data_IF_461535665916
#
_entry.id   IF_461535665916
#
_cell.length_a   1.000
_cell.length_b   1.000
_cell.length_c   1.000
_cell.angle_alpha   90.00
_cell.angle_beta   90.00
_cell.angle_gamma   90.00
#
_symmetry.space_group_name_H-M   'P 1'
#
loop_
_entity.id
_entity.type
_entity.pdbx_description
1 polymer ?
#
# COMPACT_ATOMS: atom_id res chain seq x y z
N UNK A 1 -66.76 -10.82 23.92
CA UNK A 1 -66.16 -10.33 22.74
C UNK A 1 -65.55 -9.03 23.40
N UNK A 2 -64.01 -9.19 23.54
CA UNK A 2 -62.76 -9.07 22.53
C UNK A 2 -63.33 -7.59 21.90
N UNK A 3 -62.70 -6.22 22.17
CA UNK A 3 -61.12 -5.96 21.29
C UNK A 3 -59.64 -5.43 22.09
N UNK A 4 -59.06 -5.62 21.63
CA UNK A 4 -57.52 -5.69 22.57
C UNK A 4 -57.70 -4.08 23.17
N UNK A 5 -56.57 -4.24 24.29
CA UNK A 5 -55.79 -3.24 24.30
C UNK A 5 -54.30 -3.02 23.38
N UNK A 6 -54.37 -2.13 22.85
CA UNK A 6 -52.82 -1.32 22.33
C UNK A 6 -51.81 -1.39 23.32
N UNK A 7 -51.18 -1.88 24.01
CA UNK A 7 -49.86 -1.69 24.38
C UNK A 7 -49.06 -1.08 23.44
N UNK A 8 -48.80 0.40 23.47
CA UNK A 8 -47.31 0.85 22.63
C UNK A 8 -46.38 0.54 23.44
N UNK A 9 -45.33 -0.54 22.51
CA UNK A 9 -44.25 -0.94 22.54
C UNK A 9 -43.07 0.21 22.05
N UNK A 10 -42.67 1.55 22.62
CA UNK A 10 -42.25 2.28 21.82
C UNK A 10 -40.44 1.48 21.79
N UNK A 11 -40.32 0.92 21.06
CA UNK A 11 -39.24 0.41 20.39
C UNK A 11 -38.00 1.48 19.97
N UNK A 12 -37.25 1.71 20.67
CA UNK A 12 -35.69 2.86 20.00
C UNK A 12 -35.19 1.84 18.67
N UNK A 13 -35.43 2.24 17.65
CA UNK A 13 -34.75 2.21 16.71
C UNK A 13 -33.32 3.13 17.21
N UNK A 14 -32.63 2.01 17.63
CA UNK A 14 -30.93 2.25 17.46
C UNK A 14 -30.66 2.54 15.45
N UNK A 15 -31.11 3.94 15.44
CA UNK A 15 -30.30 4.32 13.67
C UNK A 15 -28.62 4.09 13.99
N UNK A 16 -28.43 2.88 12.89
CA UNK A 16 -27.05 2.88 13.00
C UNK A 16 -26.30 3.91 12.32
N UNK A 17 -25.60 4.61 13.71
CA UNK A 17 -24.56 5.53 12.57
C UNK A 17 -23.33 5.19 11.67
N UNK A 18 -24.08 4.89 10.30
CA UNK A 18 -23.15 4.66 9.37
C UNK A 18 -23.00 5.99 8.67
N UNK A 19 -21.92 6.54 9.03
CA UNK A 19 -21.20 7.68 8.18
C UNK A 19 -19.44 7.41 8.29
N UNK A 20 -18.99 6.51 7.33
CA UNK A 20 -17.78 5.92 7.01
C UNK A 20 -16.74 6.89 6.01
N UNK A 21 -16.23 7.85 6.27
CA UNK A 21 -15.68 8.57 4.94
C UNK A 21 -13.86 8.53 5.61
N UNK A 22 -13.50 7.73 4.64
CA UNK A 22 -12.05 8.11 4.06
C UNK A 22 -11.81 7.57 2.75
N UNK A 23 -11.48 7.81 1.71
CA UNK A 23 -10.10 9.05 1.47
C UNK A 23 -10.29 10.28 1.42
N UNK A 24 -10.25 10.42 0.24
CA UNK A 24 -10.10 12.52 0.55
C UNK A 24 -10.92 13.12 1.20
N UNK A 25 -12.26 12.71 1.63
CA UNK A 25 -13.18 13.39 2.17
C UNK A 25 -13.00 13.36 4.42
N UNK A 26 -12.02 12.46 4.17
CA UNK A 26 -11.85 11.54 5.10
C UNK A 26 -10.63 12.30 6.07
N UNK A 27 -10.55 13.63 6.42
CA UNK A 27 -9.79 14.32 7.38
C UNK A 27 -10.81 14.00 8.65
N UNK A 28 -11.94 13.98 9.23
CA UNK A 28 -13.05 13.98 9.97
C UNK A 28 -12.54 12.39 10.75
N UNK A 29 -12.39 11.44 9.82
CA UNK A 29 -12.43 10.23 9.99
C UNK A 29 -11.13 9.59 11.26
N UNK A 30 -10.13 10.15 10.36
CA UNK A 30 -8.65 9.93 10.45
C UNK A 30 -7.77 11.07 11.11
N UNK A 31 -8.04 12.06 11.08
CA UNK A 31 -7.70 13.46 11.51
C UNK A 31 -6.06 13.53 10.57
N UNK A 32 -5.84 12.87 10.00
CA UNK A 32 -4.98 13.21 8.55
C UNK A 32 -4.92 14.42 8.19
N UNK A 33 -4.34 15.21 8.68
CA UNK A 33 -4.66 16.72 8.75
C UNK A 33 -3.91 16.80 7.27
N UNK A 34 -2.65 15.96 6.64
CA UNK A 34 -2.85 16.56 5.00
C UNK A 34 -4.02 16.22 3.80
N UNK A 35 -4.90 16.47 4.18
CA UNK A 35 -6.29 15.51 3.44
C UNK A 35 -6.81 16.84 4.03
N UNK A 36 -7.03 17.42 5.08
CA UNK A 36 -7.69 18.80 5.18
C UNK A 36 -6.95 20.01 4.54
N UNK A 37 -5.25 19.74 4.20
CA UNK A 37 -4.89 20.84 2.95
C UNK A 37 -5.08 20.20 1.82
N UNK A 38 -5.52 19.14 1.37
CA UNK A 38 -5.91 18.67 0.31
C UNK A 38 -7.68 19.43 -0.50
N UNK A 39 -8.16 19.12 0.87
CA UNK A 39 -9.70 19.52 0.72
C UNK A 39 -9.96 20.90 0.90
N UNK A 40 -8.92 22.11 1.33
CA UNK A 40 -8.76 23.02 1.15
C UNK A 40 -8.64 23.43 -0.14
N UNK A 41 -7.31 22.87 -0.85
CA UNK A 41 -7.45 23.34 -2.32
C UNK A 41 -8.38 23.02 -3.16
N UNK A 42 -8.33 22.20 -3.03
CA UNK A 42 -9.91 21.73 -3.73
C UNK A 42 -11.56 22.72 -3.83
N UNK A 43 -11.00 23.15 -2.64
CA UNK A 43 -12.43 24.45 -2.31
C UNK A 43 -12.02 25.48 -2.53
N UNK A 44 -10.67 25.69 -3.18
CA UNK A 44 -10.41 27.13 -3.69
C UNK A 44 -9.68 28.17 -2.37
N UNK A 45 -9.91 27.58 -1.06
CA UNK A 45 -9.29 27.97 0.41
C UNK A 45 -7.62 28.32 0.54
N UNK A 46 -6.62 27.58 -0.29
CA UNK A 46 -5.91 27.47 -0.43
C UNK A 46 -4.88 27.30 -1.52
N UNK A 47 -4.01 28.18 -2.07
CA UNK A 47 -3.28 27.91 -2.90
C UNK A 47 -2.06 26.00 -3.15
N UNK A 48 -2.47 25.62 -3.87
CA UNK A 48 -1.91 24.62 -4.46
C UNK A 48 -2.07 23.89 -5.27
N UNK A 49 -1.68 22.53 -5.93
CA UNK A 49 -2.17 21.59 -6.93
C UNK A 49 -3.34 20.51 -6.70
N UNK A 50 -4.44 20.63 -6.68
CA UNK A 50 -5.47 19.37 -6.77
C UNK A 50 -4.48 17.78 -7.14
N UNK A 51 -5.19 17.00 -7.09
CA UNK A 51 -5.00 15.81 -6.90
C UNK A 51 -5.59 15.10 -8.42
N UNK A 52 -4.60 14.17 -9.11
CA UNK A 52 -5.10 13.86 -10.66
C UNK A 52 -6.35 13.21 -10.55
N UNK A 53 -6.92 12.87 -11.68
CA UNK A 53 -8.76 12.47 -11.54
C UNK A 53 -8.58 11.50 -10.88
N UNK A 54 -7.89 10.08 -11.56
CA UNK A 54 -7.99 8.79 -10.99
C UNK A 54 -7.52 9.12 -9.04
N UNK A 55 -7.58 9.93 -8.42
CA UNK A 55 -6.95 9.69 -7.17
C UNK A 55 -7.91 10.91 -6.06
N UNK A 56 -9.33 11.14 -6.70
CA UNK A 56 -10.48 12.08 -6.07
C UNK A 56 -11.33 11.23 -5.82
N UNK A 57 -11.17 9.66 -5.84
CA UNK A 57 -12.71 9.28 -4.87
C UNK A 57 -12.45 9.39 -3.68
N UNK A 58 -13.93 9.60 -3.05
CA UNK A 58 -14.31 9.30 -1.78
C UNK A 58 -14.46 8.23 -0.98
N UNK A 59 -15.22 7.99 0.02
CA UNK A 59 -14.82 6.95 0.86
C UNK A 59 -15.23 5.36 0.50
N UNK A 60 -16.81 6.24 0.14
CA UNK A 60 -17.56 4.60 -0.72
C UNK A 60 -16.92 4.15 -1.77
N UNK A 61 -16.14 4.31 -1.99
CA UNK A 61 -15.74 4.41 -3.60
C UNK A 61 -14.55 3.66 -3.52
N UNK A 62 -13.68 4.10 -2.45
CA UNK A 62 -12.50 3.12 -2.36
C UNK A 62 -12.92 1.75 -1.36
N UNK A 63 -13.26 0.79 -1.60
CA UNK A 63 -13.10 -0.80 -1.18
C UNK A 63 -13.09 -1.79 -1.71
N UNK A 64 -12.02 -2.84 -1.33
CA UNK A 64 -11.62 -4.07 -1.12
C UNK A 64 -12.63 -4.98 -2.46
N UNK A 65 -12.72 -5.70 -3.94
CA UNK A 65 -13.41 -5.87 -3.99
C UNK A 65 -13.97 -7.28 -4.50
N UNK A 66 -13.42 -7.96 -3.46
CA UNK A 66 -13.34 -9.56 -3.44
C UNK A 66 -13.57 -10.08 -2.46
N UNK A 67 -14.30 -9.22 -0.85
CA UNK A 67 -14.37 -9.59 0.31
C UNK A 67 -15.03 -10.86 0.58
N UNK A 68 -14.76 -12.02 1.21
CA UNK A 68 -15.15 -12.95 1.70
C UNK A 68 -14.65 -14.47 0.78
N UNK A 69 -14.33 -13.99 -0.50
CA UNK A 69 -14.08 -14.78 -1.69
C UNK A 69 -12.61 -15.36 -1.62
N UNK A 70 -12.35 -16.53 -1.22
CA UNK A 70 -11.29 -17.40 -1.51
C UNK A 70 -10.98 -18.57 -2.55
N UNK A 71 -9.99 -17.78 -3.56
CA UNK A 71 -10.04 -18.38 -5.07
C UNK A 71 -8.12 -18.16 -4.98
N UNK A 72 -7.79 -19.22 -5.39
CA UNK A 72 -6.15 -18.90 -5.93
C UNK A 72 -5.62 -18.49 -7.05
N UNK A 73 -4.28 -17.95 -7.22
CA UNK A 73 -3.75 -17.26 -8.48
C UNK A 73 -3.92 -19.04 -9.80
N UNK A 74 -5.03 -18.46 -10.62
CA UNK A 74 -4.81 -19.53 -11.73
C UNK A 74 -3.42 -19.74 -12.55
N UNK A 75 -3.52 -21.10 -12.86
CA UNK A 75 -2.25 -20.96 -13.63
C UNK A 75 -1.65 -19.83 -14.94
N UNK A 76 -0.56 -19.67 -15.37
CA UNK A 76 -0.73 -18.64 -16.11
C UNK A 76 -0.75 -18.88 -17.60
N UNK A 77 -1.31 -17.95 -18.40
CA UNK A 77 -1.37 -17.42 -19.64
C UNK A 77 -0.09 -17.12 -20.25
N UNK A 78 -0.01 -18.68 -21.11
CA UNK A 78 1.26 -18.24 -21.85
C UNK A 78 1.12 -17.13 -22.88
N UNK A 79 -0.08 -16.92 -23.63
CA UNK A 79 -0.22 -15.98 -24.60
C UNK A 79 0.20 -14.74 -23.93
N UNK A 80 -0.66 -14.46 -22.54
CA UNK A 80 -0.38 -12.84 -22.18
C UNK A 80 1.27 -13.28 -21.65
N UNK A 81 2.39 -13.91 -20.89
CA UNK A 81 2.86 -14.59 -20.30
C UNK A 81 3.48 -13.80 -21.47
N UNK A 82 4.13 -14.55 -22.47
CA UNK A 82 4.77 -14.15 -23.79
C UNK A 82 4.86 -12.33 -24.36
N UNK A 83 3.39 -12.20 -24.12
CA UNK A 83 3.55 -10.70 -24.17
C UNK A 83 3.88 -9.81 -23.34
N UNK A 84 3.63 -9.84 -21.89
CA UNK A 84 4.56 -9.27 -21.01
C UNK A 84 5.64 -9.26 -21.13
N UNK A 85 6.79 -10.37 -21.55
CA UNK A 85 7.43 -10.79 -22.09
C UNK A 85 8.50 -10.11 -22.90
N UNK A 86 7.47 -9.70 -24.34
CA UNK A 86 8.07 -8.90 -25.32
C UNK A 86 7.75 -7.37 -24.75
N UNK A 87 7.15 -6.89 -24.04
CA UNK A 87 6.95 -5.55 -23.38
C UNK A 87 8.54 -5.17 -22.99
N UNK A 88 9.12 -6.48 -22.24
CA UNK A 88 10.55 -5.97 -21.61
C UNK A 88 11.65 -6.09 -22.37
N UNK A 89 11.71 -6.19 -23.71
CA UNK A 89 12.47 -6.37 -24.84
C UNK A 89 13.82 -7.13 -24.47
N UNK A 90 14.78 -6.69 -24.96
CA UNK A 90 16.40 -7.49 -24.45
C UNK A 90 16.55 -7.03 -23.40
N UNK A 91 15.92 -6.74 -21.90
CA UNK A 91 16.02 -6.30 -20.67
C UNK A 91 15.10 -7.51 -19.86
N UNK A 92 14.66 -8.46 -20.25
CA UNK A 92 13.59 -9.43 -19.88
C UNK A 92 14.53 -9.86 -18.21
N UNK A 93 15.57 -10.81 -18.93
CA UNK A 93 16.69 -10.96 -17.84
C UNK A 93 16.90 -10.17 -16.56
N UNK A 94 16.56 -8.76 -16.62
CA UNK A 94 16.68 -7.81 -15.52
C UNK A 94 14.98 -7.67 -14.61
N UNK A 95 14.62 -7.96 -15.24
CA UNK A 95 12.92 -7.83 -14.40
C UNK A 95 12.36 -9.65 -13.84
N UNK A 96 11.34 -9.20 -13.01
CA UNK A 96 10.73 -10.16 -13.19
C UNK A 96 9.18 -9.67 -12.22
N UNK A 97 8.05 -10.32 -12.96
CA UNK A 97 6.34 -9.55 -12.83
C UNK A 97 5.70 -10.66 -12.92
N UNK A 98 4.34 -9.96 -11.97
CA UNK A 98 3.45 -10.74 -12.06
C UNK A 98 2.40 -10.14 -12.30
N UNK A 99 1.09 -10.57 -13.11
CA UNK A 99 0.16 -9.48 -13.69
C UNK A 99 -1.13 -10.87 -13.13
N UNK A 100 -2.19 -9.97 -12.51
CA UNK A 100 -3.37 -10.74 -12.33
C UNK A 100 -4.42 -9.68 -12.42
N UNK A 101 -5.88 -10.14 -13.78
CA UNK A 101 -6.67 -9.69 -14.65
C UNK A 101 -7.57 -10.13 -13.67
N UNK A 102 -8.64 -9.01 -13.03
CA UNK A 102 -9.73 -9.47 -12.50
C UNK A 102 -10.89 -8.34 -12.91
N UNK A 103 -10.68 -8.07 -14.12
CA UNK A 103 -11.29 -7.30 -14.68
C UNK A 103 -12.96 -7.91 -14.92
N UNK A 104 -12.68 -9.16 -15.42
CA UNK A 104 -13.88 -10.12 -15.68
C UNK A 104 -13.99 -11.02 -13.85
N UNK A 105 -14.46 -11.63 -13.17
CA UNK A 105 -14.37 -11.94 -12.12
C UNK A 105 -14.79 -13.56 -12.70
N UNK A 106 -15.39 -13.53 -13.59
CA UNK A 106 -15.52 -15.33 -14.22
C UNK A 106 -14.15 -15.72 -15.30
N UNK A 107 -13.57 -14.65 -15.38
CA UNK A 107 -12.28 -15.23 -16.43
C UNK A 107 -11.16 -14.34 -15.93
N UNK A 108 -11.05 -14.73 -14.52
CA UNK A 108 -9.36 -14.03 -14.01
C UNK A 108 -8.28 -14.83 -14.80
N UNK A 109 -7.18 -14.05 -15.36
CA UNK A 109 -6.11 -14.57 -15.63
C UNK A 109 -4.96 -14.02 -15.25
N UNK A 110 -4.48 -14.97 -14.61
CA UNK A 110 -3.28 -15.09 -14.24
C UNK A 110 -1.60 -14.80 -15.43
N UNK A 111 -0.69 -14.23 -15.70
CA UNK A 111 0.55 -14.14 -15.94
C UNK A 111 1.84 -13.15 -15.67
N UNK A 112 2.55 -14.20 -16.24
CA UNK A 112 4.17 -14.64 -15.27
C UNK A 112 5.53 -13.64 -16.38
N UNK A 113 6.29 -12.96 -15.57
CA UNK A 113 7.42 -13.64 -16.01
C UNK A 113 8.72 -13.64 -15.09
N UNK A 114 9.20 -14.65 -14.45
CA UNK A 114 10.55 -14.66 -13.37
C UNK A 114 9.78 -14.47 -12.37
N UNK A 115 8.82 -15.30 -12.15
CA UNK A 115 7.53 -14.48 -10.63
C UNK A 115 8.30 -14.80 -9.23
N UNK A 116 9.44 -15.77 -9.23
CA UNK A 116 10.09 -16.10 -8.41
C UNK A 116 11.14 -15.51 -7.87
N UNK A 117 11.69 -14.37 -8.61
CA UNK A 117 12.98 -13.55 -9.11
C UNK A 117 12.93 -12.92 -7.55
N UNK A 118 13.96 -13.13 -6.56
CA UNK A 118 13.90 -13.14 -4.92
C UNK A 118 14.90 -11.58 -5.42
N UNK A 119 14.34 -10.03 -4.63
CA UNK A 119 15.18 -8.93 -4.67
C UNK A 119 14.61 -8.23 -3.25
N UNK A 120 16.19 -7.59 -2.95
CA UNK A 120 15.51 -6.34 -2.10
C UNK A 120 14.65 -5.48 -2.05
N UNK A 121 12.95 -5.16 -1.73
CA UNK A 121 12.27 -4.40 -2.55
C UNK A 121 12.13 -3.34 -1.89
N UNK A 122 12.98 -2.48 -0.97
CA UNK A 122 12.97 -1.12 -0.55
C UNK A 122 11.61 -1.01 -0.02
N UNK A 123 11.34 0.31 0.20
CA UNK A 123 10.26 0.56 1.11
C UNK A 123 8.92 -0.36 0.49
N UNK A 124 8.87 -1.30 -0.78
CA UNK A 124 7.65 -1.94 -0.69
C UNK A 124 7.66 -2.58 0.53
N UNK A 125 8.81 -3.61 1.17
CA UNK A 125 8.76 -3.93 2.01
C UNK A 125 8.11 -3.17 3.97
N UNK A 126 7.35 -1.94 3.82
CA UNK A 126 6.94 -0.89 4.24
C UNK A 126 5.38 -1.91 4.48
N UNK A 127 4.82 -2.72 3.52
CA UNK A 127 3.52 -3.24 3.52
C UNK A 127 3.95 -4.75 4.70
N UNK A 128 4.51 -5.21 4.69
CA UNK A 128 4.82 -6.09 5.73
C UNK A 128 4.86 -5.47 7.30
N UNK A 129 5.85 -3.91 7.27
CA UNK A 129 5.59 -3.68 8.77
C UNK A 129 4.06 -3.17 8.72
N UNK A 130 3.20 -2.45 8.12
CA UNK A 130 1.85 -2.38 8.30
C UNK A 130 0.99 -3.48 8.71
N UNK A 131 0.75 -4.69 8.04
CA UNK A 131 0.37 -5.82 8.04
C UNK A 131 0.85 -6.49 9.53
N UNK A 132 1.98 -6.43 9.99
CA UNK A 132 2.15 -6.31 11.73
C UNK A 132 1.80 -5.79 12.17
N UNK A 133 1.38 -4.48 11.97
CA UNK A 133 1.01 -3.35 13.01
C UNK A 133 -0.92 -3.85 13.14
N UNK A 134 -1.04 -4.47 11.85
CA UNK A 134 -2.51 -4.58 12.06
C UNK A 134 -2.81 -5.56 12.26
N UNK A 135 -1.88 -6.79 12.22
CA UNK A 135 -2.15 -7.55 13.19
C UNK A 135 -2.11 -7.85 14.49
N UNK A 136 -1.35 -7.19 15.13
CA UNK A 136 -1.22 -6.33 16.71
C UNK A 136 -2.32 -5.82 16.99
N UNK A 137 -2.59 -5.04 15.90
CA UNK A 137 -3.96 -3.69 16.71
C UNK A 137 -5.46 -5.20 16.24
N UNK A 138 -5.47 -6.60 15.65
CA UNK A 138 -6.06 -7.11 15.45
C UNK A 138 -6.17 -8.11 16.39
N UNK A 139 -5.06 -8.56 17.13
CA UNK A 139 -4.93 -9.34 18.01
C UNK A 139 -5.55 -8.80 19.31
N UNK A 140 -4.80 -7.49 19.55
CA UNK A 140 -5.24 -6.54 21.07
C UNK A 140 -6.96 -6.40 20.91
N UNK A 141 -7.35 -6.25 19.81
CA UNK A 141 -8.61 -5.99 20.07
C UNK A 141 -9.41 -7.04 18.84
N UNK A 142 -9.49 -7.98 19.22
CA UNK A 142 -10.58 -8.84 18.92
C UNK A 142 -11.82 -9.08 18.16
N UNK A 143 -12.52 -8.54 17.41
CA UNK A 143 -13.77 -7.99 16.25
C UNK A 143 -14.44 -6.76 16.64
N UNK A 144 -13.20 -5.97 17.21
CA UNK A 144 -13.78 -4.77 18.24
C UNK A 144 -13.22 -3.63 17.25
N UNK A 145 -13.77 -3.63 15.89
CA UNK A 145 -13.18 -2.37 14.91
C UNK A 145 -13.31 -1.22 15.31
N UNK A 146 -14.41 -0.94 16.29
CA UNK A 146 -14.35 1.13 17.08
C UNK A 146 -13.42 1.14 17.49
N UNK A 147 -13.21 0.27 18.86
CA UNK A 147 -11.79 0.51 19.51
C UNK A 147 -10.51 0.14 18.63
N UNK A 148 -10.52 -0.43 17.53
CA UNK A 148 -9.04 -0.27 16.52
C UNK A 148 -9.15 1.26 16.55
N UNK A 149 -10.54 1.90 15.74
CA UNK A 149 -10.53 2.95 15.31
C UNK A 149 -9.86 3.96 16.37
N UNK A 150 -10.77 3.91 17.27
CA UNK A 150 -10.41 5.20 18.44
C UNK A 150 -8.73 5.27 18.92
N UNK A 151 -8.30 4.09 19.04
CA UNK A 151 -6.47 3.34 19.13
C UNK A 151 -5.90 4.76 18.44
N UNK A 152 -6.41 4.03 16.45
CA UNK A 152 -5.79 4.71 15.52
C UNK A 152 -6.16 6.12 15.59
N UNK A 153 -6.84 6.84 16.09
CA UNK A 153 -7.37 8.28 15.85
C UNK A 153 -7.10 9.15 17.32
N UNK A 154 -6.93 8.41 18.24
CA UNK A 154 -6.53 9.46 19.35
C UNK A 154 -5.05 9.37 20.04
N UNK A 155 -4.36 7.85 19.71
CA UNK A 155 -2.91 7.78 20.24
C UNK A 155 -2.34 8.96 18.90
N UNK A 156 -1.30 9.59 19.75
CA UNK A 156 -0.33 9.81 19.52
C UNK A 156 0.97 9.52 19.31
N UNK A 157 1.15 9.70 18.48
CA UNK A 157 2.87 8.86 17.88
C UNK A 157 3.81 9.96 18.47
N UNK A 158 4.86 10.27 19.53
CA UNK A 158 5.41 11.46 19.35
C UNK A 158 7.00 10.16 18.35
N UNK A 159 7.77 11.55 17.79
CA UNK A 159 9.14 10.80 17.12
C UNK A 159 10.18 10.76 18.01
N UNK A 160 10.91 9.63 17.73
CA UNK A 160 12.49 9.17 18.76
C UNK A 160 13.07 9.02 18.01
N UNK A 161 14.27 8.47 18.39
CA UNK A 161 15.53 8.16 17.95
C UNK A 161 15.47 6.36 17.06
N UNK A 162 14.51 6.20 16.83
CA UNK A 162 13.97 4.92 16.13
C UNK A 162 13.67 6.06 14.52
N UNK A 163 13.06 7.04 14.65
CA UNK A 163 13.11 7.78 13.14
C UNK A 163 14.38 8.23 12.85
N UNK A 164 15.15 8.05 13.51
CA UNK A 164 16.80 8.60 12.79
C UNK A 164 17.39 7.51 11.91
N UNK A 165 17.87 7.92 10.47
CA UNK A 165 17.60 9.24 9.59
C UNK A 165 16.95 8.78 8.68
N UNK A 166 16.11 9.61 8.09
CA UNK A 166 15.33 9.88 6.42
C UNK A 166 15.89 10.91 5.84
N UNK A 167 15.90 10.91 4.61
CA UNK A 167 15.93 11.80 3.68
C UNK A 167 14.76 12.14 2.74
N UNK A 168 13.18 11.81 3.34
CA UNK A 168 11.91 12.27 2.73
C UNK A 168 11.39 13.02 3.23
N UNK A 169 11.05 13.94 3.07
CA UNK A 169 10.24 15.05 3.76
C UNK A 169 8.56 14.47 4.12
N UNK A 170 7.95 14.80 5.26
CA UNK A 170 7.16 14.74 4.97
C UNK A 170 6.22 15.82 5.27
N UNK A 171 4.87 15.91 5.41
CA UNK A 171 4.20 17.43 5.08
C UNK A 171 3.16 17.13 6.29
N UNK A 172 3.50 18.14 7.09
CA UNK A 172 3.06 18.91 8.21
C UNK A 172 2.29 19.80 8.11
N UNK A 173 0.79 20.03 8.59
CA UNK A 173 0.09 20.87 8.34
C UNK A 173 -0.87 20.80 9.60
N UNK A 174 -0.53 22.64 9.78
CA UNK A 174 -1.54 23.56 10.93
C UNK A 174 -2.87 23.75 10.59
N UNK A 175 -3.69 22.87 10.63
CA UNK A 175 -4.91 23.30 10.36
C UNK A 175 -5.84 24.29 10.93
N UNK A 176 -5.39 24.47 12.04
CA UNK A 176 -5.81 26.10 12.82
C UNK A 176 -5.04 27.29 12.01
N UNK A 177 -4.15 27.52 12.19
CA UNK A 177 -3.14 28.62 11.34
C UNK A 177 -3.14 28.53 9.59
N UNK A 178 -3.76 27.51 9.27
CA UNK A 178 -3.73 27.08 8.08
C UNK A 178 -2.54 27.33 6.92
N UNK A 179 -0.97 27.03 7.84
CA UNK A 179 0.23 26.81 7.61
C UNK A 179 0.43 25.50 6.64
N UNK A 180 1.63 25.24 6.14
CA UNK A 180 2.16 24.05 5.98
C UNK A 180 3.63 24.02 5.42
N UNK A 181 4.48 23.09 6.61
CA UNK A 181 6.02 22.95 6.30
C UNK A 181 6.20 21.58 5.15
N UNK A 182 7.17 21.33 4.78
CA UNK A 182 7.89 20.59 4.22
C UNK A 182 8.88 20.47 4.60
N UNK A 183 9.58 19.04 5.47
CA UNK A 183 10.64 18.91 6.16
C UNK A 183 10.88 17.24 6.36
N UNK A 184 12.11 16.92 7.07
CA UNK A 184 12.79 15.43 7.24
C UNK A 184 12.01 15.60 8.87
N UNK A 185 11.56 14.26 9.13
CA UNK A 185 10.84 13.96 10.24
C UNK A 185 12.06 14.62 11.54
N UNK A 186 11.98 14.88 12.84
CA UNK A 186 12.79 15.00 13.80
C UNK A 186 11.84 14.63 15.16
N UNK A 187 13.08 14.51 15.76
CA UNK A 187 12.53 14.31 17.51
C UNK A 187 11.26 15.37 18.23
N UNK A 188 10.45 14.99 18.56
CA UNK A 188 9.28 15.70 18.90
C UNK A 188 8.64 15.52 17.68
N UNK A 189 8.23 15.32 16.81
CA UNK A 189 7.31 15.55 15.76
C UNK A 189 5.85 14.68 16.50
N UNK A 190 4.57 15.09 16.26
CA UNK A 190 3.60 14.32 16.83
C UNK A 190 2.42 14.23 15.74
N UNK A 191 1.78 13.39 15.78
CA UNK A 191 0.92 12.67 14.80
C UNK A 191 0.18 11.86 15.30
N UNK A 192 -1.05 11.65 15.02
CA UNK A 192 -1.67 10.36 15.33
C UNK A 192 -1.29 8.65 14.33
N UNK A 193 -2.05 7.93 14.71
CA UNK A 193 -1.49 6.64 14.06
C UNK A 193 -1.66 6.45 12.11
N UNK A 194 -3.28 7.01 12.89
CA UNK A 194 -3.32 7.44 11.10
C UNK A 194 -2.45 8.12 10.19
N UNK A 195 -1.84 9.50 11.18
CA UNK A 195 -0.62 10.11 10.05
C UNK A 195 0.79 9.23 9.92
N UNK A 196 1.13 8.77 10.74
CA UNK A 196 2.36 7.91 10.50
C UNK A 196 1.98 6.58 9.45
N UNK A 197 0.85 6.01 9.81
CA UNK A 197 0.22 5.43 8.60
C UNK A 197 0.58 6.03 7.41
N UNK A 198 -0.07 6.95 6.83
CA UNK A 198 -0.22 8.26 5.76
C UNK A 198 1.35 8.05 5.66
N UNK A 199 1.96 9.16 6.27
CA UNK A 199 3.76 9.28 5.76
C UNK A 199 4.63 7.93 5.76
N UNK A 200 4.27 7.12 6.06
CA UNK A 200 5.09 5.66 5.92
C UNK A 200 4.42 5.05 4.58
N UNK A 201 3.54 5.25 3.89
CA UNK A 201 3.07 4.31 2.93
C UNK A 201 2.89 5.43 1.59
N UNK A 202 2.12 6.69 2.19
CA UNK A 202 1.87 8.08 0.59
C UNK A 202 2.89 8.22 0.78
N UNK A 203 3.91 9.20 1.32
CA UNK A 203 5.08 9.86 0.90
C UNK A 203 6.61 8.84 0.91
N UNK A 204 6.38 7.65 1.20
CA UNK A 204 7.43 6.21 1.80
C UNK A 204 8.15 6.86 3.06
N UNK A 205 8.36 7.59 3.73
CA UNK A 205 8.79 7.69 4.61
C UNK A 205 9.85 6.82 5.63
N UNK A 206 11.44 6.61 5.87
CA UNK A 206 11.72 5.56 6.46
C UNK A 206 11.38 6.20 7.99
N UNK A 207 11.64 7.45 8.03
CA UNK A 207 11.09 7.96 10.01
C UNK A 207 9.82 7.17 10.02
N UNK A 208 8.55 7.26 9.55
CA UNK A 208 7.39 7.13 9.75
C UNK A 208 7.05 5.85 10.03
N UNK A 209 7.46 5.20 8.91
CA UNK A 209 7.96 3.55 8.86
C UNK A 209 8.49 2.84 10.03
N UNK A 210 9.70 3.40 10.83
CA UNK A 210 10.26 3.25 11.49
C UNK A 210 10.04 3.31 13.29
N UNK A 211 8.51 4.21 12.90
CA UNK A 211 8.07 4.84 14.47
C UNK A 211 6.89 3.57 14.56
N UNK A 212 6.14 3.57 13.25
CA UNK A 212 5.05 2.49 13.38
C UNK A 212 5.65 1.23 13.70
N UNK A 213 6.47 0.88 13.23
CA UNK A 213 7.39 -0.56 13.38
C UNK A 213 7.73 -0.83 14.90
N UNK A 214 8.03 0.45 15.84
CA UNK A 214 8.24 0.49 17.11
C UNK A 214 7.38 0.30 17.92
N UNK A 215 6.12 1.33 17.45
CA UNK A 215 4.97 0.99 18.20
C UNK A 215 4.06 -0.13 17.82
N UNK A 216 4.38 -0.98 16.58
CA UNK A 216 3.41 -2.15 16.23
C UNK A 216 4.21 -3.37 17.42
N UNK A 217 5.84 -3.38 18.19
CA UNK A 217 6.04 -4.26 18.67
C UNK A 217 5.83 -3.68 20.38
N UNK A 218 5.61 -2.41 20.31
CA UNK A 218 4.72 -1.67 21.71
C UNK A 218 3.28 -2.35 21.73
N UNK A 219 2.68 -2.51 20.83
CA UNK A 219 1.24 -2.80 20.88
C UNK A 219 1.15 -4.22 20.91
N UNK A 220 2.49 -5.21 20.71
CA UNK A 220 2.91 -6.63 20.39
C UNK A 220 2.69 -7.18 21.84
N UNK A 221 3.88 -6.43 22.34
CA UNK A 221 4.43 -6.50 23.61
C UNK A 221 3.68 -5.96 25.03
N UNK A 222 2.71 -5.26 24.84
CA UNK A 222 1.74 -4.70 25.87
C UNK A 222 0.61 -5.24 25.79
N UNK A 223 -0.19 -5.37 24.85
CA UNK A 223 -1.56 -5.00 24.38
C UNK A 223 -2.15 -4.20 25.03
N UNK A 224 -3.10 -4.26 25.89
CA UNK A 224 -4.00 -3.07 26.32
C UNK A 224 -3.13 -1.78 27.02
N UNK A 225 -2.14 -2.31 27.67
CA UNK A 225 -1.22 -1.27 28.36
C UNK A 225 -0.46 -0.73 27.41
N UNK A 226 -0.21 -0.50 25.82
CA UNK A 226 -0.44 0.32 25.06
C UNK A 226 -1.60 1.80 24.43
N UNK A 227 -1.16 2.79 24.61
CA UNK A 227 0.50 3.59 24.46
C UNK A 227 1.23 3.69 25.68
N UNK A 228 2.37 3.84 25.78
CA UNK A 228 2.98 3.89 26.66
C UNK A 228 3.05 5.64 26.75
N UNK A 229 3.16 6.48 27.75
CA UNK A 229 4.03 8.04 27.43
C UNK A 229 5.35 7.59 26.87
N UNK A 230 5.71 8.86 26.24
CA UNK A 230 6.88 8.98 25.57
C UNK A 230 8.75 8.52 26.50
N UNK A 231 8.51 9.34 27.40
CA UNK A 231 9.68 8.94 28.27
C UNK A 231 9.87 7.22 28.93
N UNK A 232 9.09 6.49 29.17
CA UNK A 232 8.81 4.86 28.96
C UNK A 232 9.03 4.19 28.21
N UNK A 233 8.92 4.93 26.74
CA UNK A 233 9.27 3.96 25.61
C UNK A 233 10.61 3.72 25.60
N UNK A 234 11.66 4.41 25.89
CA UNK A 234 13.25 4.06 25.79
C UNK A 234 13.72 2.75 26.95
N UNK A 235 12.82 3.23 28.32
CA UNK A 235 13.26 1.91 29.19
C UNK A 235 12.42 0.73 28.72
N UNK A 236 10.47 0.76 28.49
CA UNK A 236 10.77 -0.67 27.54
C UNK A 236 11.62 -1.37 27.06
N UNK A 237 12.42 -1.09 25.71
CA UNK A 237 13.42 -1.26 24.81
C UNK A 237 14.93 -2.06 25.50
N UNK A 238 15.06 -0.75 26.52
CA UNK A 238 16.41 -1.58 27.66
C UNK A 238 16.48 -2.54 28.66
N UNK A 239 15.18 -2.56 28.84
CA UNK A 239 14.84 -3.86 29.53
C UNK A 239 14.37 -5.45 29.16
N UNK A 240 14.45 -4.83 27.54
CA UNK A 240 14.83 -6.01 26.98
C UNK A 240 16.01 -6.57 26.92
N UNK A 241 16.43 -8.03 26.87
CA UNK A 241 17.73 -7.93 26.38
C UNK A 241 17.62 -8.05 24.30
N UNK A 242 18.70 -7.88 23.92
CA UNK A 242 19.05 -8.09 22.44
C UNK A 242 18.31 -9.68 21.64
N UNK A 243 18.45 -10.58 22.40
CA UNK A 243 17.46 -11.52 21.98
C UNK A 243 16.00 -11.16 22.08
N UNK A 244 15.61 -10.65 23.57
CA UNK A 244 14.09 -10.74 23.47
C UNK A 244 13.34 -9.25 22.49
N UNK A 245 14.42 -8.34 21.82
CA UNK A 245 13.95 -7.20 20.94
C UNK A 245 13.89 -8.19 20.07
N UNK A 246 14.45 -8.92 19.53
CA UNK A 246 14.60 -9.96 18.20
C UNK A 246 13.30 -10.84 17.75
N UNK A 247 13.24 -10.98 18.98
CA UNK A 247 12.00 -12.44 19.27
C UNK A 247 11.10 -11.81 18.80
N UNK A 248 10.31 -10.27 20.11
CA UNK A 248 9.62 -9.51 19.70
C UNK A 248 9.25 -9.03 18.14
N UNK A 249 10.51 -8.49 17.63
CA UNK A 249 10.41 -8.22 16.23
C UNK A 249 10.14 -9.10 15.15
N UNK A 250 10.14 -10.16 15.36
CA UNK A 250 10.17 -11.75 14.19
C UNK A 250 8.42 -12.07 14.89
N UNK A 251 8.16 -12.06 15.85
CA UNK A 251 6.12 -11.99 16.34
C UNK A 251 5.55 -10.92 16.15
N UNK A 252 6.05 -9.71 15.61
CA UNK A 252 5.42 -8.35 15.09
C UNK A 252 5.18 -8.64 13.56
N UNK A 253 6.53 -8.82 12.83
CA UNK A 253 6.50 -8.15 11.56
C UNK A 253 6.92 -9.71 10.60
N UNK A 254 7.32 -10.82 10.50
CA UNK A 254 7.21 -12.41 10.48
C UNK A 254 5.96 -13.36 10.63
N UNK A 255 6.07 -13.19 12.16
CA UNK A 255 4.60 -14.33 12.46
C UNK A 255 3.34 -14.05 11.40
N UNK A 256 2.99 -12.69 11.24
CA UNK A 256 1.97 -12.22 10.77
C UNK A 256 2.18 -12.28 9.20
N UNK A 257 3.27 -12.45 8.60
CA UNK A 257 3.36 -12.87 7.12
C UNK A 257 2.97 -14.61 6.97
N UNK A 258 3.43 -15.56 7.93
CA UNK A 258 2.70 -16.78 8.04
C UNK A 258 1.52 -16.92 7.87
N UNK A 259 0.72 -16.65 9.40
CA UNK A 259 -0.20 -16.58 10.05
C UNK A 259 -1.10 -16.32 8.59
N UNK A 260 -1.07 -14.94 7.66
CA UNK A 260 -1.88 -15.06 6.82
C UNK A 260 -1.60 -15.62 5.43
N UNK A 261 -1.02 -16.36 5.13
CA UNK A 261 -0.42 -17.52 4.49
C UNK A 261 0.23 -17.39 3.23
N UNK A 262 1.32 -16.74 3.85
CA UNK A 262 2.64 -15.72 3.15
C UNK A 262 3.53 -16.73 3.47
N UNK A 263 5.09 -16.90 2.41
CA UNK A 263 6.28 -18.07 2.75
C UNK A 263 7.37 -16.63 3.21
N UNK A 264 7.51 -17.40 4.32
CA UNK A 264 8.75 -16.32 4.73
C UNK A 264 10.09 -16.78 3.89
N UNK A 265 10.03 -17.70 3.04
CA UNK A 265 11.16 -17.98 2.14
C UNK A 265 11.02 -16.67 1.19
N UNK A 266 9.81 -16.13 0.59
CA UNK A 266 9.46 -15.51 -0.32
C UNK A 266 9.55 -14.05 -0.37
N UNK A 267 8.59 -13.48 1.20
CA UNK A 267 8.75 -12.13 1.24
C UNK A 267 9.18 -11.94 2.78
N UNK A 268 9.46 -10.78 3.26
CA UNK A 268 10.42 -10.72 4.75
C UNK A 268 10.79 -9.00 4.86
N UNK A 269 10.35 -8.46 5.43
CA UNK A 269 10.68 -7.15 6.36
C UNK A 269 11.81 -7.41 7.44
N UNK A 270 13.15 -7.52 7.06
CA UNK A 270 13.86 -8.08 8.24
C UNK A 270 14.54 -7.21 9.34
N UNK A 271 14.24 -5.99 9.52
CA UNK A 271 15.01 -4.84 9.82
C UNK A 271 14.44 -3.64 10.00
N UNK A 272 14.37 -2.55 10.47
CA UNK A 272 13.88 -1.69 10.64
C UNK A 272 14.21 -0.25 9.31
N UNK A 273 13.26 0.48 8.88
CA UNK A 273 13.69 1.45 7.63
C UNK A 273 14.58 2.52 8.04
N UNK A 274 14.81 2.47 9.48
CA UNK A 274 15.93 3.58 9.73
C UNK A 274 17.15 3.21 10.25
N UNK A 275 18.73 3.93 10.47
CA UNK A 275 19.61 3.44 10.78
C UNK A 275 19.29 3.31 12.32
N UNK A 276 18.85 3.67 13.04
CA UNK A 276 19.00 3.62 14.51
C UNK A 276 17.77 2.63 15.03
N UNK A 277 16.91 2.73 14.45
CA UNK A 277 15.78 1.30 14.39
C UNK A 277 16.69 0.11 14.82
N UNK A 278 17.74 0.12 13.56
CA UNK A 278 18.56 -1.10 12.84
C UNK A 278 19.45 -1.37 14.32
N UNK A 279 20.33 -0.54 14.89
CA UNK A 279 21.30 -0.30 16.37
C UNK A 279 20.09 -0.28 17.46
N UNK A 280 19.30 -0.21 17.48
CA UNK A 280 18.05 -0.43 18.71
C UNK A 280 17.45 -2.13 18.37
N UNK A 281 17.26 -2.67 17.89
CA UNK A 281 16.44 -3.22 17.36
C UNK A 281 16.54 -4.46 15.74
N UNK A 282 17.75 -5.12 16.21
CA UNK A 282 18.12 -6.79 15.34
C UNK A 282 16.79 -7.24 14.83
N UNK A 283 16.25 -7.32 13.77
CA UNK A 283 15.13 -7.52 13.21
C UNK A 283 15.58 -9.16 12.71
N UNK A 284 16.53 -9.86 13.21
CA UNK A 284 17.58 -11.08 12.05
C UNK A 284 17.29 -11.62 11.41
N UNK A 285 17.15 -11.02 10.30
CA UNK A 285 17.64 -11.06 8.93
C UNK A 285 17.37 -10.26 7.99
N UNK A 286 17.73 -10.79 6.32
CA UNK A 286 17.39 -10.01 5.38
C UNK A 286 16.18 -9.47 5.08
N UNK A 287 15.99 -8.49 4.04
CA UNK A 287 14.58 -8.00 3.64
C UNK A 287 14.71 -8.91 2.36
N UNK A 288 13.29 -8.88 1.26
CA UNK A 288 13.01 -9.35 0.34
C UNK A 288 11.31 -9.87 -0.11
N UNK A 289 11.27 -9.34 -1.26
CA UNK A 289 10.09 -10.26 -1.74
C UNK A 289 10.47 -11.28 -3.31
N UNK A 290 9.48 -11.46 -3.38
CA UNK A 290 9.06 -12.34 -5.44
C UNK A 290 7.88 -11.07 -5.62
N UNK A 291 7.66 -10.84 -7.01
CA UNK A 291 6.93 -10.39 -7.96
C UNK A 291 5.60 -11.60 -6.92
N UNK A 292 5.30 -13.09 -7.16
CA UNK A 292 4.49 -13.33 -6.60
C UNK A 292 4.31 -13.19 -5.65
N UNK A 293 4.63 -13.10 -4.62
CA UNK A 293 4.37 -13.17 -3.22
C UNK A 293 3.72 -11.67 -2.75
N UNK A 294 4.41 -10.85 -3.80
CA UNK A 294 3.63 -9.55 -3.42
C UNK A 294 2.43 -9.41 -4.00
N UNK A 295 1.75 -10.14 -5.36
CA UNK A 295 0.55 -10.29 -6.21
C UNK A 295 -0.10 -10.83 -5.09
N UNK A 296 0.10 -11.90 -4.47
CA UNK A 296 -0.69 -13.08 -3.33
C UNK A 296 -0.71 -12.01 -1.96
N UNK A 297 -0.15 -11.10 -1.78
CA UNK A 297 -0.28 -10.12 -0.50
C UNK A 297 -1.43 -9.16 -0.89
N UNK A 298 -1.40 -8.49 -2.06
CA UNK A 298 -2.07 -7.79 -2.42
C UNK A 298 -3.54 -8.33 -2.97
N UNK A 299 -3.71 -9.47 -3.84
CA UNK A 299 -4.53 -10.77 -3.46
C UNK A 299 -5.16 -10.98 -2.03
N UNK A 300 -4.76 -11.11 -1.55
CA UNK A 300 -5.35 -11.58 -0.14
C UNK A 300 -5.88 -9.99 0.64
N UNK A 301 -5.42 -8.66 0.26
CA UNK A 301 -5.78 -7.38 0.53
C UNK A 301 -7.06 -7.52 -0.01
N UNK A 302 -7.46 -7.69 -1.30
CA UNK A 302 -8.67 -7.23 -2.50
C UNK A 302 -9.52 -8.35 -1.48
N UNK A 303 -9.27 -9.66 -0.92
CA UNK A 303 -10.09 -10.42 -0.49
C UNK A 303 -10.79 -10.68 0.92
N UNK A 304 -10.12 -9.67 1.34
CA UNK A 304 -10.26 -9.06 2.46
C UNK A 304 -9.91 -9.90 3.77
N UNK A 305 -8.41 -10.64 3.58
CA UNK A 305 -8.24 -11.57 4.41
C UNK A 305 -6.51 -12.01 4.32
N UNK A 306 -5.96 -10.13 4.55
CA UNK A 306 -4.51 -10.19 5.00
C UNK A 306 -4.18 -10.18 5.68
N UNK A 307 -5.42 -9.18 6.64
CA UNK A 307 -5.15 -9.50 8.67
C UNK A 307 -7.05 -10.21 9.11
N UNK A 308 -7.69 -9.36 8.12
CA UNK A 308 -9.02 -9.00 8.45
C UNK A 308 -9.81 -8.02 7.68
N UNK A 309 -10.82 -8.10 7.38
CA UNK A 309 -11.80 -7.34 6.40
C UNK A 309 -11.44 -5.72 6.82
N UNK A 310 -11.69 -5.57 7.95
CA UNK A 310 -11.37 -4.26 8.39
C UNK A 310 -10.47 -3.73 8.10
N UNK A 311 -8.96 -4.23 8.61
CA UNK A 311 -7.64 -4.10 7.98
C UNK A 311 -7.89 -4.31 7.19
N UNK A 312 -7.59 -5.33 6.10
CA UNK A 312 -7.70 -5.30 4.35
C UNK A 312 -8.13 -4.02 3.73
N UNK A 313 -9.23 -3.22 3.98
CA UNK A 313 -9.93 -1.86 3.44
C UNK A 313 -9.44 -1.29 4.17
N UNK A 314 -9.01 -0.51 5.09
CA UNK A 314 -8.51 0.42 5.47
C UNK A 314 -6.55 0.28 5.34
N UNK A 315 -5.82 -0.75 4.83
CA UNK A 315 -4.84 -1.11 4.01
C UNK A 315 -4.53 -0.55 2.70
N UNK A 316 -6.21 -0.99 1.86
CA UNK A 316 -6.05 -0.32 0.38
C UNK A 316 -6.60 0.83 0.58
N UNK A 317 -7.12 1.72 1.28
CA UNK A 317 -7.52 2.79 1.45
C UNK A 317 -6.08 4.01 1.58
N UNK A 318 -5.43 3.40 2.86
CA UNK A 318 -3.90 3.53 3.18
C UNK A 318 -2.91 4.08 1.34
N UNK A 319 -3.26 3.20 0.79
CA UNK A 319 -2.70 2.93 -0.70
C UNK A 319 -3.16 3.54 -1.66
N UNK A 320 -4.10 3.86 -1.56
CA UNK A 320 -5.17 4.86 -1.98
C UNK A 320 -4.29 6.50 -2.42
N UNK A 321 -4.05 6.60 -0.76
CA UNK A 321 -3.84 8.10 -0.42
C UNK A 321 -2.45 8.19 -0.85
N UNK A 322 -1.75 8.03 -2.11
CA UNK A 322 -0.28 8.67 -2.45
C UNK A 322 -0.04 10.15 -2.46
N UNK A 323 0.92 10.69 -1.55
CA UNK A 323 0.88 12.24 -1.12
C UNK A 323 1.30 12.74 -2.98
N UNK A 324 1.65 11.87 -3.99
CA UNK A 324 2.33 11.84 -5.31
C UNK A 324 1.95 10.39 -6.01
N UNK A 325 1.62 10.28 -7.30
CA UNK A 325 1.81 9.25 -7.85
C UNK A 325 3.19 9.09 -8.58
N UNK A 326 3.84 8.70 -8.51
CA UNK A 326 5.58 8.44 -9.13
C UNK A 326 5.80 7.41 -9.43
N UNK A 327 6.37 7.34 -10.40
CA UNK A 327 7.21 5.82 -11.22
C UNK A 327 5.82 4.99 -11.84
N UNK A 328 5.71 3.84 -11.76
CA UNK A 328 4.52 2.61 -11.92
C UNK A 328 3.72 3.75 -12.07
N UNK A 329 2.83 4.42 -11.14
CA UNK A 329 1.49 4.97 -10.73
C UNK A 329 1.39 6.40 -11.34
N UNK A 330 2.58 7.42 -11.66
CA UNK A 330 2.29 8.65 -12.27
C UNK A 330 2.71 7.97 -14.25
N UNK A 331 2.35 6.77 -14.86
CA UNK A 331 1.60 6.85 -15.93
C UNK A 331 1.06 7.86 -16.38
N UNK A 332 1.06 8.70 -17.46
CA UNK A 332 -0.37 9.12 -18.38
C UNK A 332 -1.19 8.25 -18.40
N UNK A 333 -0.86 7.10 -18.86
CA UNK A 333 -1.95 5.87 -19.52
C UNK A 333 -2.88 5.70 -18.27
N UNK A 334 -2.27 5.64 -17.23
CA UNK A 334 -3.61 5.83 -15.59
C UNK A 334 -3.61 7.27 -14.93
N UNK A 335 -3.59 8.21 -15.81
CA UNK A 335 -4.48 9.05 -14.98
C UNK A 335 -5.80 9.22 -14.20
N UNK A 336 -6.87 8.59 -15.32
CA UNK A 336 -8.10 8.53 -14.96
C UNK A 336 -8.49 7.14 -13.95
N UNK A 337 -7.77 6.58 -14.21
CA UNK A 337 -7.61 5.28 -12.91
C UNK A 337 -7.17 5.32 -11.61
N UNK A 338 -8.36 4.94 -10.99
CA UNK A 338 -7.73 4.60 -9.63
C UNK A 338 -6.50 3.28 -9.54
N UNK A 339 -5.44 4.13 -8.63
CA UNK A 339 -4.06 3.35 -8.37
C UNK A 339 -3.96 3.07 -7.08
N UNK A 340 -3.88 2.05 -6.30
CA UNK A 340 -3.47 1.98 -5.00
C UNK A 340 -1.99 1.22 -5.30
N UNK A 341 -1.09 1.99 -4.28
CA UNK A 341 0.53 1.89 -5.41
C UNK A 341 0.95 1.82 -3.99
N UNK A 342 1.98 1.08 -4.45
CA UNK A 342 3.32 0.80 -3.53
C UNK A 342 4.67 0.74 -4.34
N UNK A 343 5.89 1.57 -3.99
CA UNK A 343 7.14 1.70 -4.67
C UNK A 343 8.20 1.60 -3.75
N UNK A 344 9.22 0.82 -4.11
CA UNK A 344 10.90 0.69 -3.07
C UNK A 344 12.08 0.69 -3.87
N UNK A 345 12.80 1.97 -3.71
CA UNK A 345 14.26 1.62 -4.23
C UNK A 345 15.28 1.45 -3.64
N UNK A 346 16.43 1.22 -4.26
CA UNK A 346 17.74 0.25 -3.82
C UNK A 346 18.56 0.82 -4.67
N UNK A 347 19.53 1.70 -5.29
CA UNK A 347 20.40 1.83 -5.61
C UNK A 347 21.92 2.01 -5.21
N UNK A 348 22.97 1.84 -6.02
CA UNK A 348 23.99 1.77 -5.72
C UNK A 348 25.47 1.78 -6.80
N UNK A 349 26.38 2.76 -6.89
CA UNK A 349 27.06 3.21 -7.92
C UNK A 349 28.78 2.99 -7.48
N UNK A 350 30.12 2.64 -8.29
CA UNK A 350 31.13 2.67 -8.60
C UNK A 350 31.08 3.27 -9.46
N UNK A 351 32.46 4.24 -9.44
CA UNK A 351 33.39 4.66 -10.06
C UNK A 351 33.65 3.97 -11.99
N UNK A 352 32.80 4.80 -12.58
CA UNK A 352 32.96 4.32 -14.50
C UNK A 352 33.11 5.30 -15.21
N UNK A 353 33.76 5.14 -16.36
CA UNK A 353 34.37 6.20 -16.80
C UNK A 353 33.28 6.54 -18.51
N UNK A 354 32.88 7.62 -18.19
CA UNK A 354 31.39 7.92 -18.97
C UNK A 354 29.87 7.29 -17.94
N UNK A 355 30.17 7.40 -17.04
CA UNK A 355 29.20 7.10 -16.29
C UNK A 355 28.94 8.15 -15.09
N UNK A 356 28.08 8.62 -15.09
CA UNK A 356 27.15 9.55 -13.90
C UNK A 356 26.18 8.95 -13.10
N UNK A 357 26.32 8.66 -11.89
CA UNK A 357 25.47 8.11 -10.79
C UNK A 357 24.44 9.07 -10.90
N UNK A 358 22.92 8.26 -10.47
CA UNK A 358 21.70 9.55 -10.65
C UNK A 358 20.84 8.64 -9.49
N UNK A 359 19.91 9.57 -8.95
CA UNK A 359 17.95 8.39 -8.74
C UNK A 359 17.65 7.83 -9.28
N UNK A 360 17.89 5.89 -8.70
CA UNK A 360 17.24 5.20 -9.39
C UNK A 360 17.96 4.79 -11.39
N UNK A 361 19.29 5.23 -11.02
CA UNK A 361 20.38 5.32 -11.84
C UNK A 361 21.76 4.63 -11.89
N UNK A 362 21.42 3.38 -10.68
CA UNK A 362 22.90 2.90 -10.28
C UNK A 362 23.90 1.90 -11.64
N UNK A 363 25.13 1.48 -10.97
CA UNK A 363 25.42 0.88 -12.64
C UNK A 363 26.35 -0.42 -11.32
N UNK A 364 26.19 -0.76 -10.08
CA UNK A 364 26.26 -1.36 -8.89
C UNK A 364 25.05 -2.41 -8.49
N UNK A 365 24.00 -1.08 -7.99
CA UNK A 365 22.29 -1.92 -8.23
C UNK A 365 21.68 -1.10 -8.52
N UNK A 366 20.80 -1.31 -9.16
CA UNK A 366 19.52 -0.52 -9.77
C UNK A 366 18.54 -1.08 -9.48
N UNK A 367 17.91 -1.71 -8.11
CA UNK A 367 16.64 -2.02 -7.80
C UNK A 367 15.48 -0.88 -7.70
N UNK A 368 14.34 -1.68 -8.59
CA UNK A 368 13.36 -0.46 -9.02
C UNK A 368 12.02 -2.05 -8.14
N UNK A 369 10.99 -1.62 -7.44
CA UNK A 369 10.17 -2.30 -7.24
C UNK A 369 8.93 -1.62 -7.41
N UNK A 370 7.47 -2.15 -7.86
CA UNK A 370 6.15 -1.68 -7.78
C UNK A 370 5.15 -2.85 -7.06
N UNK A 371 4.33 -2.36 -6.35
CA UNK A 371 2.92 -2.97 -6.10
C UNK A 371 1.64 -1.82 -6.61
N UNK A 372 1.09 -2.19 -7.54
CA UNK A 372 -0.12 -1.55 -8.00
C UNK A 372 -1.41 -2.46 -8.02
N UNK A 373 -2.40 -2.05 -7.55
CA UNK A 373 -3.72 -2.54 -8.33
C UNK A 373 -4.51 -1.49 -8.96
N UNK A 374 -4.68 -1.58 -9.85
CA UNK A 374 -5.18 -0.06 -10.67
C UNK A 374 -7.03 -0.63 -10.86
N UNK A 375 -7.86 -0.05 -10.88
CA UNK A 375 -9.40 0.01 -11.09
C UNK A 375 -9.79 1.43 -11.60
N UNK A 376 -9.56 1.27 -12.97
CA UNK A 376 -10.49 1.37 -14.20
C UNK A 376 -11.86 1.48 -14.88
N UNK A 377 -12.88 2.87 -14.20
CA UNK A 377 -13.86 2.70 -14.53
C UNK A 377 -14.19 3.95 -16.03
N UNK A 378 -13.30 4.24 -16.52
CA UNK A 378 -13.03 5.59 -17.93
C UNK A 378 -13.60 4.89 -19.01
N UNK A 379 -13.31 3.49 -19.48
CA UNK A 379 -12.99 3.28 -20.69
C UNK A 379 -14.83 2.25 -20.53
N UNK A 380 -15.13 2.02 -21.61
CA UNK A 380 -16.30 1.06 -21.72
C UNK A 380 -16.87 -0.50 -20.76
N UNK A 381 -15.86 -1.09 -20.78
CA UNK A 381 -15.63 -1.93 -19.77
C UNK A 381 -15.09 -1.04 -18.14
N UNK A 382 -15.19 -1.78 -17.35
CA UNK A 382 -14.33 -1.67 -15.82
C UNK A 382 -13.30 -2.21 -15.92
N UNK A 383 -11.87 -1.81 -15.80
CA UNK A 383 -10.77 -2.77 -15.49
C UNK A 383 -10.38 -2.70 -14.16
N UNK A 384 -9.90 -4.05 -13.82
CA UNK A 384 -9.74 -4.35 -12.57
C UNK A 384 -8.51 -5.38 -12.35
N UNK A 385 -6.97 -4.89 -11.90
CA UNK A 385 -5.95 -5.80 -12.36
C UNK A 385 -5.38 -5.34 -10.90
N UNK A 386 -4.29 -6.31 -10.76
CA UNK A 386 -3.09 -6.30 -9.91
C UNK A 386 -2.12 -6.63 -10.64
N UNK A 387 -0.73 -5.80 -10.38
CA UNK A 387 0.49 -6.02 -11.25
C UNK A 387 1.62 -5.71 -9.96
N UNK A 388 2.74 -6.96 -10.01
CA UNK A 388 3.98 -6.20 -9.25
C UNK A 388 4.83 -6.66 -10.45
N UNK A 389 5.86 -5.66 -10.14
CA UNK A 389 7.39 -5.77 -10.93
C UNK A 389 8.74 -5.19 -10.04
N UNK A 390 9.65 -6.29 -9.85
CA UNK A 390 10.62 -5.72 -9.56
C UNK A 390 11.83 -5.89 -10.56
N UNK A 391 12.58 -4.91 -10.46
CA UNK A 391 13.63 -4.87 -11.59
C UNK A 391 15.10 -4.67 -11.10
N UNK A 392 16.34 -4.81 -11.87
CA UNK A 392 17.43 -4.52 -11.37
C UNK A 392 18.27 -4.19 -13.01
N UNK A 393 17.56 -2.94 -13.69
CA UNK A 393 18.69 -2.63 -14.84
C UNK A 393 19.42 -1.81 -14.29
N UNK A 394 20.37 -1.85 -14.80
CA UNK A 394 21.63 -1.20 -14.40
C UNK A 394 21.79 0.02 -15.75
N UNK A 395 22.31 1.11 -14.93
CA UNK A 395 22.60 2.49 -15.43
C UNK A 395 21.91 3.23 -16.64
N UNK A 396 20.12 3.14 -16.17
CA UNK A 396 19.22 3.43 -16.84
C UNK A 396 18.28 4.25 -15.46
N UNK A 397 17.05 5.06 -15.71
CA UNK A 397 16.47 5.23 -15.00
C UNK A 397 15.21 4.51 -14.53
N UNK A 398 15.15 3.76 -13.73
CA UNK A 398 14.30 2.60 -13.61
C UNK A 398 12.45 3.24 -12.92
N UNK A 399 12.99 4.03 -12.34
CA UNK A 399 11.88 5.05 -12.31
C UNK A 399 10.54 5.82 -13.58
N UNK A 400 11.66 6.14 -14.93
CA UNK A 400 10.80 6.02 -15.77
C UNK A 400 10.81 5.10 -16.61
N UNK A 401 11.17 4.31 -16.36
CA UNK A 401 11.27 2.39 -16.77
C UNK A 401 9.71 1.88 -16.49
N UNK A 402 9.77 2.23 -15.35
CA UNK A 402 8.77 1.69 -14.82
C UNK A 402 7.23 2.48 -14.93
N UNK A 403 7.05 3.38 -15.09
CA UNK A 403 6.43 4.35 -15.77
C UNK A 403 6.09 4.10 -17.03
N UNK A 404 6.68 3.89 -18.32
CA UNK A 404 6.61 3.37 -19.15
C UNK A 404 5.83 1.78 -19.24
N UNK A 405 6.40 0.91 -18.52
CA UNK A 405 5.96 0.08 -18.70
C UNK A 405 4.37 -0.56 -18.08
N UNK A 406 4.12 0.70 -17.13
CA UNK A 406 2.82 0.62 -16.65
C UNK A 406 1.81 1.32 -17.40
N UNK A 407 2.54 2.08 -18.85
CA UNK A 407 1.72 2.67 -19.46
C UNK A 407 1.14 1.47 -20.76
N UNK A 408 2.58 0.70 -20.90
CA UNK A 408 2.09 -0.20 -21.84
C UNK A 408 1.06 -1.86 -21.53
N UNK A 409 1.66 -2.07 -20.18
CA UNK A 409 1.13 -2.81 -19.15
C UNK A 409 -0.57 -2.61 -19.54
N UNK A 410 -0.83 -1.35 -19.41
CA UNK A 410 -2.42 -1.02 -19.16
C UNK A 410 -3.19 -0.74 -20.66
N UNK A 411 -2.50 -0.13 -21.59
CA UNK A 411 -3.08 -0.43 -22.98
C UNK A 411 -3.34 -2.41 -23.60
N UNK A 412 -2.46 -2.78 -22.91
CA UNK A 412 -2.15 -4.51 -23.09
C UNK A 412 -3.88 -4.85 -22.57
N UNK A 413 -3.70 -4.26 -21.25
CA UNK A 413 -5.49 -4.85 -20.55
C UNK A 413 -6.04 -4.63 -21.43
N UNK A 414 -6.75 -2.96 -21.80
CA UNK A 414 -7.65 -2.61 -22.25
C UNK A 414 -7.89 -3.28 -23.90
N UNK A 415 -6.97 -3.87 -24.60
CA UNK A 415 -7.04 -4.20 -25.25
C UNK A 415 -7.36 -5.62 -25.98
N UNK A 416 -7.05 -6.31 -24.67
CA UNK A 416 -7.56 -7.85 -24.19
C UNK A 416 -9.03 -7.66 -23.78
N UNK A 417 -9.60 -6.21 -23.25
CA UNK A 417 -11.12 -6.14 -22.59
C UNK A 417 -11.60 -5.45 -23.97
N UNK A 418 -11.42 -4.89 -25.27
CA UNK A 418 -11.78 -4.52 -25.82
C UNK A 418 -13.28 -5.21 -26.90
N UNK A 419 -14.02 -4.40 -26.74
CA UNK A 419 -15.03 -5.05 -27.74
C UNK A 419 -15.03 -5.59 -29.08
N UNK A 420 -15.25 -6.43 -29.30
CA UNK A 420 -14.36 -7.78 -30.38
C UNK A 420 -15.08 -6.57 -31.61
N UNK A 421 -14.48 -6.47 -33.00
CA UNK A 421 -14.56 -5.79 -33.81
C UNK A 421 -16.18 -6.50 -34.38
N UNK A 422 -16.93 -5.45 -34.34
CA UNK A 422 -18.75 -5.48 -34.94
C UNK A 422 -18.47 -6.75 -36.25
N UNK A 423 -18.78 -7.60 -36.39
CA UNK A 423 -19.05 -8.25 -38.06
C UNK A 423 -19.23 -7.16 -38.53
N UNK A 424 -18.52 -6.88 -39.73
CA UNK A 424 -18.65 -6.11 -40.37
C UNK A 424 -19.82 -6.83 -41.67
N UNK A 425 -21.42 -6.63 -41.45
CA UNK A 425 -22.46 -7.22 -41.15
C UNK A 425 -22.63 -7.52 -42.84
N UNK A 426 -22.52 -9.10 -42.84
CA UNK A 426 -22.84 -10.14 -44.10
C UNK A 426 -23.61 -8.69 -45.43
N UNK A 427 -22.66 -8.46 -46.44
CA UNK A 427 -23.74 -7.99 -47.14
C UNK A 427 -24.62 -9.16 -47.71
N UNK A 428 -26.03 -8.42 -47.57
CA UNK A 428 -26.95 -9.58 -48.27
C UNK A 428 -26.87 -8.79 -49.89
N UNK A 429 -26.53 -9.70 -50.77
CA UNK A 429 -26.41 -10.00 -52.16
C UNK A 429 -27.87 -9.27 -52.57
N UNK A 430 -28.08 -8.33 -53.20
CA UNK A 430 -29.37 -7.84 -53.62
C UNK A 430 -29.68 -7.75 -55.14
N UNK A 431 -29.95 -9.42 -55.91
CA UNK A 431 -30.34 -9.55 -57.02
C UNK A 431 -30.41 -11.50 -57.86
N UNK A 432 -31.66 -11.62 -57.13
CA UNK A 432 -31.99 -12.26 -58.28
C UNK A 432 -33.05 -11.45 -59.11
#
# INVERSE_FOLDING_TARGET
MMVRCLCTAASLLALSAEVAAYPKDGYPETGIRRLEYVRLIEAGELSGRGLPWGATLNSDAVDIRFAGQDFAIPSPDEPLSEQLRMLLGDKADAYGLSLLDLSDPNDIVYAQHREDLRQNVGSVGKLVGAVGFFQALADAYPDDAAARHELLYTTTIEADRFSHSDHHTIRLFDVQNRTSERRAMRDGDQGNVYEYLDWALSISSNSAAAMLMRDGMLLRGLGDQYPLPPEAVTPYFQSLSGKQRTELFQATFWEPVSRNGLSLAEIRQGSFFTREGKHIVNGGGRSYATPKTLLELALRMEQGRLVDTWSSRLLKRLLYLTDRRIRYASSPALADAAVYFKSGSLYSCAAEEGFKCGAYRGNVRNYMNSVAIIEDSSGERPLHYIVTLISNVLRENSAVAHQHLAGEIHRLIMARHAPAPADAGAVSDPGE
#
